data_IF_230510559868
#
_entry.id   IF_230510559868
#
_cell.length_a   1.000
_cell.length_b   1.000
_cell.length_c   1.000
_cell.angle_alpha   90.00
_cell.angle_beta   90.00
_cell.angle_gamma   90.00
#
_symmetry.space_group_name_H-M   'P 1'
#
loop_
_entity.id
_entity.type
_entity.pdbx_description
1 polymer ?
#
# COMPACT_ATOMS: atom_id res chain seq x y z
N UNK A 1 -7.00 0.61 -12.00
CA UNK A 1 -6.02 0.23 -10.48
C UNK A 1 -6.46 -0.69 -9.39
N UNK A 2 -5.57 -1.05 -9.14
CA UNK A 2 -6.34 -2.21 -7.57
C UNK A 2 -5.71 -1.65 -6.49
N UNK A 3 -6.03 -1.81 -4.88
CA UNK A 3 -5.12 -1.12 -3.70
C UNK A 3 -3.93 -1.80 -3.72
N UNK A 4 -3.92 -2.99 -4.00
CA UNK A 4 -1.98 -3.64 -4.13
C UNK A 4 -0.93 -2.40 -4.92
N UNK A 5 -1.45 -2.82 -6.49
CA UNK A 5 -1.01 -1.84 -7.10
C UNK A 5 -0.73 -0.34 -6.87
N UNK A 6 -1.91 0.44 -6.16
CA UNK A 6 -1.87 1.76 -5.56
C UNK A 6 -0.64 1.90 -4.18
N UNK A 7 -0.78 0.68 -3.48
CA UNK A 7 0.60 0.91 -2.81
C UNK A 7 1.62 0.60 -3.09
N UNK A 8 1.67 -0.08 -3.97
CA UNK A 8 3.00 -0.37 -4.69
C UNK A 8 3.68 0.67 -5.48
N UNK A 9 2.91 1.79 -5.67
CA UNK A 9 2.97 3.05 -6.50
C UNK A 9 3.84 3.81 -5.36
N UNK A 10 2.87 4.40 -4.18
CA UNK A 10 3.30 4.83 -3.04
C UNK A 10 4.59 4.60 -2.62
N UNK A 11 5.16 3.16 -2.68
CA UNK A 11 6.38 2.91 -2.05
C UNK A 11 7.43 3.02 -3.51
N UNK A 12 7.08 2.85 -3.95
CA UNK A 12 8.35 3.27 -5.41
C UNK A 12 8.24 4.86 -5.22
N UNK A 13 7.41 5.14 -4.93
CA UNK A 13 7.83 7.42 -5.45
C UNK A 13 7.82 7.17 -3.06
N UNK A 14 8.09 6.38 -2.57
CA UNK A 14 8.91 6.87 -1.58
C UNK A 14 10.42 6.03 -1.27
N UNK A 15 10.70 5.81 -2.46
CA UNK A 15 12.08 4.82 -3.13
C UNK A 15 12.18 3.65 -1.69
N UNK A 16 11.14 3.04 -1.15
CA UNK A 16 11.17 2.33 -0.22
C UNK A 16 11.36 0.42 -1.10
N UNK A 17 11.85 -0.45 -0.39
CA UNK A 17 11.85 -1.63 -0.06
C UNK A 17 10.77 -2.33 0.60
N UNK A 18 10.07 -3.12 -0.30
CA UNK A 18 8.72 -4.13 0.24
C UNK A 18 8.64 -4.10 1.86
N UNK A 19 9.81 -4.40 2.43
CA UNK A 19 10.04 -4.96 3.89
C UNK A 19 10.10 -3.30 4.53
N UNK A 20 11.14 -2.34 4.10
CA UNK A 20 10.94 -0.94 4.81
C UNK A 20 9.23 -0.98 4.28
N UNK A 21 8.50 -0.67 3.17
CA UNK A 21 7.55 -0.37 3.98
C UNK A 21 6.21 -1.24 4.49
N UNK A 22 6.46 -2.20 4.89
CA UNK A 22 5.75 -3.42 5.56
C UNK A 22 5.97 -3.31 7.00
N UNK A 23 7.29 -3.26 7.12
CA UNK A 23 8.13 -3.76 8.67
C UNK A 23 7.12 -3.16 9.92
N UNK A 24 6.78 -4.12 10.51
CA UNK A 24 5.91 -3.73 11.72
C UNK A 24 4.25 -4.20 11.69
N UNK A 25 3.86 -4.46 10.55
CA UNK A 25 2.58 -4.34 10.05
C UNK A 25 1.96 -5.86 9.57
N UNK A 26 2.84 -6.10 8.26
CA UNK A 26 3.07 -7.53 7.89
C UNK A 26 4.33 -7.48 7.35
N UNK A 27 4.53 -8.68 7.16
CA UNK A 27 5.73 -9.31 6.41
C UNK A 27 5.82 -9.14 5.36
N UNK A 28 7.35 -9.08 4.74
CA UNK A 28 8.02 -8.64 3.71
C UNK A 28 6.87 -10.03 2.24
N UNK A 29 7.03 -11.27 2.12
CA UNK A 29 6.33 -11.43 1.45
C UNK A 29 4.46 -11.66 1.11
N UNK A 30 4.20 -11.27 2.49
CA UNK A 30 2.73 -11.22 2.42
C UNK A 30 2.09 -9.71 1.63
N UNK A 31 3.64 -9.02 1.55
CA UNK A 31 2.90 -7.39 1.49
C UNK A 31 3.49 -7.74 -0.07
N UNK A 32 4.11 -8.64 -0.49
CA UNK A 32 4.74 -8.59 -1.70
C UNK A 32 3.49 -9.42 -2.55
N UNK A 33 2.82 -10.65 -2.03
CA UNK A 33 1.67 -10.76 -2.62
C UNK A 33 0.49 -9.82 -2.56
N UNK A 34 0.23 -9.25 -2.27
CA UNK A 34 -0.54 -8.16 -1.72
C UNK A 34 -0.51 -6.99 -3.28
N UNK A 35 0.87 -6.53 -3.19
CA UNK A 35 0.78 -5.85 -4.66
C UNK A 35 1.01 -6.37 -5.71
N UNK A 36 0.60 -7.68 -5.68
CA UNK A 36 0.53 -8.73 -7.45
C UNK A 36 -0.66 -9.08 -7.08
N UNK A 37 -1.77 -8.75 -6.55
CA UNK A 37 -2.75 -8.84 -6.27
C UNK A 37 -3.27 -10.38 -6.28
N UNK A 38 -2.63 -10.93 -5.45
CA UNK A 38 -2.40 -12.53 -4.77
C UNK A 38 -2.96 -12.56 -3.55
N UNK A 39 -3.21 -11.06 -2.97
CA UNK A 39 -3.47 -11.53 -1.60
C UNK A 39 -4.16 -10.10 -1.20
N UNK A 40 -4.86 -10.45 0.03
CA UNK A 40 -5.99 -9.75 0.03
C UNK A 40 -5.56 -8.62 1.65
N UNK A 41 -5.79 -7.31 1.84
CA UNK A 41 -4.94 -6.82 2.79
C UNK A 41 -6.21 -6.31 3.44
N UNK A 42 -6.39 -6.37 4.62
CA UNK A 42 -7.02 -5.68 5.73
C UNK A 42 -7.69 -4.15 5.82
N UNK A 43 -8.50 -3.59 5.86
CA UNK A 43 -8.73 -1.79 6.00
C UNK A 43 -7.80 -1.49 6.97
N UNK A 44 -7.87 -2.28 8.44
CA UNK A 44 -7.24 -2.07 8.90
C UNK A 44 -5.70 -2.13 9.28
N UNK A 45 -5.22 -2.63 8.24
CA UNK A 45 -3.73 -3.04 8.11
C UNK A 45 -2.99 -1.89 6.75
N UNK A 46 -4.48 -2.02 5.75
CA UNK A 46 -4.16 -0.55 4.62
C UNK A 46 -3.85 0.28 5.87
N UNK A 47 -4.80 0.67 6.56
CA UNK A 47 -4.58 2.31 7.31
C UNK A 47 -3.87 2.70 8.43
N UNK A 48 -3.11 1.38 8.39
CA UNK A 48 -1.56 1.39 9.61
C UNK A 48 -0.45 1.37 8.59
N UNK A 49 -0.41 1.02 7.18
CA UNK A 49 0.62 1.20 6.00
C UNK A 49 0.39 2.64 5.82
N UNK A 50 -0.61 3.15 5.75
CA UNK A 50 -0.33 4.59 5.05
C UNK A 50 -0.46 5.26 6.32
N UNK A 51 -0.59 4.84 7.35
CA UNK A 51 0.00 5.90 8.52
C UNK A 51 1.53 5.39 8.86
N UNK A 52 1.95 5.00 8.85
CA UNK A 52 3.09 4.82 9.39
C UNK A 52 4.24 4.81 7.96
N UNK A 53 3.41 5.30 7.02
CA UNK A 53 4.72 5.83 6.02
C UNK A 53 4.33 7.17 5.51
N UNK A 54 3.85 7.92 6.57
CA UNK A 54 3.20 9.08 6.33
C UNK A 54 2.19 9.53 4.64
N UNK A 55 1.64 8.56 4.83
CA UNK A 55 0.90 8.64 3.60
C UNK A 55 -0.65 9.32 4.11
N UNK A 56 -1.33 10.47 3.19
CA UNK A 56 -2.35 10.95 3.63
C UNK A 56 -3.27 10.11 3.10
N UNK A 57 -4.32 9.54 4.11
CA UNK A 57 -5.57 9.03 3.68
C UNK A 57 -6.10 9.35 2.75
N UNK A 58 -6.79 10.93 2.66
CA UNK A 58 -7.60 11.26 2.07
C UNK A 58 -6.72 11.52 0.31
N UNK A 59 -5.90 11.79 0.16
CA UNK A 59 -5.00 11.53 -0.70
C UNK A 59 -4.71 10.53 -1.42
N UNK A 60 -4.26 9.71 -0.80
CA UNK A 60 -4.10 8.24 -1.20
C UNK A 60 -5.70 7.42 -2.05
N UNK A 61 -6.72 7.79 -1.50
CA UNK A 61 -7.74 7.10 -2.01
C UNK A 61 -8.41 8.24 -3.17
N UNK A 62 -7.95 9.67 -3.06
CA UNK A 62 -8.66 10.54 -4.34
C UNK A 62 -7.54 9.99 -5.34
N UNK A 63 -6.54 9.53 -5.54
CA UNK A 63 -5.35 9.22 -6.69
C UNK A 63 -5.90 7.79 -6.89
N UNK A 64 -6.15 7.04 -5.90
CA UNK A 64 -6.68 5.78 -6.32
C UNK A 64 -8.01 5.81 -7.45
N UNK A 65 -8.94 6.66 -6.56
CA UNK A 65 -10.36 6.59 -7.65
C UNK A 65 -9.86 7.15 -9.16
N UNK A 66 -9.36 8.02 -8.89
CA UNK A 66 -8.88 9.23 -9.89
C UNK A 66 -8.28 7.79 -11.04
N UNK A 67 -7.03 6.92 -10.53
CA UNK A 67 -6.82 6.12 -11.71
C UNK A 67 -7.70 4.43 -11.49
N UNK A 68 -8.62 4.66 -11.04
CA UNK A 68 -9.77 3.57 -11.36
C UNK A 68 -10.39 3.82 -12.46
N UNK A 69 -10.61 5.09 -12.90
CA UNK A 69 -11.61 5.30 -13.98
C UNK A 69 -10.26 5.09 -15.78
#
# INVERSE_FOLDING_TARGET
MKIGEALKEERINLGMSKYQFSKGIVDRKFYGKVEKEEGTISSKKLLLLLQKNDINFQEFFVNFNLKKN
#
